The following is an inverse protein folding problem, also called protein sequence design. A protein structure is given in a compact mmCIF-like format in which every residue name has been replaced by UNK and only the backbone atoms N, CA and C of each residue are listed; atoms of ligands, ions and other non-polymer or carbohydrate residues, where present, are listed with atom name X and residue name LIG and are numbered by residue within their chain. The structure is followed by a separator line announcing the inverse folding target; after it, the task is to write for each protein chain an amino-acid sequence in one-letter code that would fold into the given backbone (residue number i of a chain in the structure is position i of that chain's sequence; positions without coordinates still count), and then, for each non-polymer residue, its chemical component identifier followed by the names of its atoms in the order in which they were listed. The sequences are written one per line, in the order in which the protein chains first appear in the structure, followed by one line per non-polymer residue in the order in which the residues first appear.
data_IF_295493860257
#
_entry.id   IF_295493860257
#
_cell.length_a   1.000
_cell.length_b   1.000
_cell.length_c   1.000
_cell.angle_alpha   90.00
_cell.angle_beta   90.00
_cell.angle_gamma   90.00
#
_symmetry.space_group_name_H-M   'P 1'
#
loop_
_entity.id
_entity.type
_entity.pdbx_description
1 polymer ?
#
# COMPACT_ATOMS: atom_id res chain seq x y z
N UNK A 1 -20.02 -4.62 13.00
CA UNK A 1 -20.45 -3.21 12.46
C UNK A 1 -19.35 -3.14 11.39
N UNK A 2 -19.95 -2.29 10.33
CA UNK A 2 -19.45 -1.86 9.08
C UNK A 2 -18.49 -0.29 9.81
N UNK A 3 -17.76 0.36 9.46
CA UNK A 3 -16.87 1.53 10.06
C UNK A 3 -16.14 0.73 11.39
N UNK A 4 -16.19 -0.28 12.09
CA UNK A 4 -15.47 -0.51 12.99
C UNK A 4 -13.27 -1.02 12.56
N UNK A 5 -12.84 -0.70 13.44
CA UNK A 5 -11.13 -1.53 13.11
C UNK A 5 -11.70 -2.93 13.10
N UNK A 6 -12.29 -3.61 13.56
CA UNK A 6 -12.78 -4.81 13.70
C UNK A 6 -13.15 -5.44 11.99
N UNK A 7 -14.42 -4.42 12.14
CA UNK A 7 -15.37 -5.13 10.66
C UNK A 7 -14.49 -4.84 9.44
N UNK A 8 -13.52 -3.72 9.74
CA UNK A 8 -12.22 -3.57 8.29
C UNK A 8 -11.50 -4.56 8.16
N UNK A 9 -11.48 -5.11 9.46
CA UNK A 9 -10.17 -6.33 9.10
C UNK A 9 -10.82 -7.66 8.43
N UNK A 10 -12.05 -7.87 9.02
CA UNK A 10 -12.58 -9.39 8.65
C UNK A 10 -13.26 -8.82 7.05
N UNK A 11 -13.60 -7.68 6.66
CA UNK A 11 -13.88 -7.58 5.59
C UNK A 11 -12.75 -7.75 4.29
N UNK A 12 -11.19 -6.99 4.66
CA UNK A 12 -10.49 -7.33 4.58
C UNK A 12 -10.11 -9.01 3.87
N UNK A 13 -10.08 -9.65 5.09
CA UNK A 13 -10.08 -11.35 5.30
C UNK A 13 -10.59 -11.97 4.21
N UNK A 14 -12.00 -11.89 4.37
CA UNK A 14 -12.87 -11.91 3.53
C UNK A 14 -12.80 -11.80 2.01
N UNK A 15 -12.47 -10.73 1.52
CA UNK A 15 -12.03 -10.27 0.40
C UNK A 15 -10.60 -11.21 -0.42
N UNK A 16 -9.78 -10.96 0.72
CA UNK A 16 -8.55 -11.84 0.27
C UNK A 16 -8.52 -13.03 -0.13
N UNK A 17 -9.42 -14.05 0.76
CA UNK A 17 -9.91 -14.86 0.09
C UNK A 17 -11.26 -15.64 -0.59
N UNK A 18 -11.71 -14.52 -0.75
CA UNK A 18 -12.45 -14.43 -2.05
C UNK A 18 -11.81 -14.43 -3.28
N UNK A 19 -10.69 -13.61 -3.85
CA UNK A 19 -9.87 -13.11 -4.47
C UNK A 19 -8.99 -13.14 -4.55
N UNK A 20 -7.57 -13.63 -3.63
CA UNK A 20 -6.55 -14.14 -3.62
C UNK A 20 -5.89 -12.81 -3.22
N UNK A 21 -4.19 -13.18 -2.90
CA UNK A 21 -3.80 -12.23 -2.60
C UNK A 21 -3.20 -10.89 -3.25
N UNK A 22 -3.26 -10.99 -5.14
CA UNK A 22 -3.52 -10.27 -6.17
C UNK A 22 -4.50 -9.17 -5.81
N UNK A 23 -5.77 -9.18 -4.98
CA UNK A 23 -6.60 -8.74 -5.17
C UNK A 23 -6.18 -6.96 -5.13
N UNK A 24 -5.68 -6.38 -4.37
CA UNK A 24 -5.85 -5.82 -3.41
C UNK A 24 -4.58 -4.57 -4.41
N UNK A 25 -3.57 -6.00 -5.08
CA UNK A 25 -2.15 -5.29 -5.74
C UNK A 25 -2.64 -4.95 -7.39
N UNK A 26 -3.64 -5.59 -7.67
CA UNK A 26 -4.42 -5.35 -9.03
C UNK A 26 -5.19 -3.77 -8.75
N UNK A 27 -6.21 -3.81 -7.99
CA UNK A 27 -6.98 -2.85 -7.86
C UNK A 27 -6.24 -1.50 -7.40
N UNK A 28 -5.08 -1.74 -6.68
CA UNK A 28 -4.14 -0.52 -7.22
C UNK A 28 -3.42 0.10 -7.80
N UNK A 29 -2.80 -0.73 -8.86
CA UNK A 29 -2.42 -0.65 -9.89
C UNK A 29 -3.40 -0.14 -11.18
N UNK A 30 -4.58 -0.52 -10.96
CA UNK A 30 -5.27 0.29 -12.12
C UNK A 30 -5.79 1.42 -11.54
N UNK A 31 -6.15 1.71 -10.49
CA UNK A 31 -6.07 3.15 -9.90
C UNK A 31 -5.21 4.02 -9.60
N UNK A 32 -3.95 3.71 -9.73
CA UNK A 32 -3.03 4.70 -10.17
C UNK A 32 -2.35 4.62 -11.19
N UNK A 33 -2.50 3.91 -12.16
CA UNK A 33 -2.75 4.18 -13.62
C UNK A 33 -3.88 5.20 -14.46
N UNK A 34 -5.26 5.16 -13.68
CA UNK A 34 -6.03 5.67 -14.05
C UNK A 34 -6.43 7.06 -13.31
N UNK A 35 -5.06 7.48 -12.46
CA UNK A 35 -5.34 8.61 -11.35
C UNK A 35 -4.03 9.90 -12.31
N UNK A 36 -5.13 10.75 -12.43
CA UNK A 36 -4.88 12.39 -12.97
C UNK A 36 -4.30 13.31 -12.11
N UNK A 37 -4.47 12.73 -11.12
CA UNK A 37 -2.97 13.67 -9.64
C UNK A 37 -2.02 13.83 -9.53
N UNK A 38 -1.17 13.01 -10.27
CA UNK A 38 0.40 13.08 -10.52
C UNK A 38 0.55 12.25 -9.62
N UNK A 39 0.11 11.59 -9.05
CA UNK A 39 0.71 10.39 -7.92
C UNK A 39 1.81 9.28 -8.67
N UNK A 40 2.54 8.52 -7.30
CA UNK A 40 3.59 7.90 -7.62
C UNK A 40 3.53 7.02 -8.96
N UNK A 41 2.39 6.72 -9.57
CA UNK A 41 2.44 5.64 -10.94
C UNK A 41 3.21 6.90 -12.31
N UNK A 42 2.81 8.23 -12.07
CA UNK A 42 3.22 8.89 -13.31
C UNK A 42 4.22 9.49 -13.10
N UNK A 43 4.79 9.38 -12.24
CA UNK A 43 5.94 10.27 -11.68
C UNK A 43 7.38 9.24 -10.73
N UNK A 44 7.75 8.18 -11.43
CA UNK A 44 9.15 7.44 -10.54
C UNK A 44 9.53 8.14 -9.60
N UNK A 45 10.58 8.81 -10.47
CA UNK A 45 11.30 9.83 -10.08
C UNK A 45 11.55 10.79 -8.68
N UNK A 46 9.94 11.22 -8.60
CA UNK A 46 9.36 11.61 -7.28
C UNK A 46 9.07 10.51 -6.48
N UNK A 47 8.70 9.37 -7.00
CA UNK A 47 8.36 8.44 -5.87
C UNK A 47 9.40 7.89 -5.00
N UNK A 48 10.53 8.09 -5.92
CA UNK A 48 12.03 7.43 -5.47
C UNK A 48 12.65 8.44 -4.45
N UNK A 49 12.52 10.02 -4.91
CA UNK A 49 12.98 10.74 -3.76
C UNK A 49 12.37 11.20 -2.48
N UNK A 50 10.42 10.67 -2.54
CA UNK A 50 9.74 11.11 -1.27
C UNK A 50 10.63 9.64 -0.75
N UNK A 51 10.53 8.76 -0.94
CA UNK A 51 10.54 7.04 -0.45
C UNK A 51 11.84 7.84 0.46
N UNK A 52 12.71 8.04 -0.50
CA UNK A 52 14.04 8.71 0.24
C UNK A 52 14.47 9.74 1.61
N UNK A 53 13.30 10.62 1.44
CA UNK A 53 12.93 11.61 2.55
C UNK A 53 12.46 11.04 3.34
N UNK A 54 11.66 10.00 3.35
CA UNK A 54 10.72 9.61 4.79
C UNK A 54 11.36 8.45 4.96
N UNK A 55 12.36 7.79 4.37
CA UNK A 55 13.54 6.82 4.95
C UNK A 55 14.64 8.07 6.06
N UNK A 56 14.82 9.07 5.61
CA UNK A 56 15.82 9.48 6.63
C UNK A 56 14.70 10.39 7.43
N UNK A 57 14.07 10.39 7.52
CA UNK A 57 13.05 11.08 8.63
C UNK A 57 12.60 10.46 9.40
N UNK A 58 12.25 9.19 8.78
CA UNK A 58 11.63 8.03 9.47
C UNK A 58 12.92 7.61 11.02
N UNK A 59 12.05 7.67 12.15
CA UNK A 59 12.29 7.52 13.61
C UNK A 59 12.46 6.22 13.99
N UNK A 60 11.98 5.19 13.27
CA UNK A 60 11.95 3.53 13.17
C UNK A 60 13.52 3.34 13.13
N UNK A 61 14.19 2.23 13.71
CA UNK A 61 14.87 1.85 13.63
C UNK A 61 15.11 1.34 12.44
N UNK A 62 16.16 0.84 11.70
CA UNK A 62 16.25 -0.50 10.93
C UNK A 62 15.20 -1.56 10.87
N UNK A 63 14.28 -2.28 9.49
CA UNK A 63 13.61 -3.11 10.06
C UNK A 63 14.84 -4.24 10.18
N UNK A 64 14.25 -5.00 11.58
CA UNK A 64 14.61 -6.24 12.06
C UNK A 64 14.09 -7.32 10.93
N UNK A 65 15.31 -7.91 10.22
CA UNK A 65 15.44 -8.82 9.36
C UNK A 65 14.25 -9.97 9.61
N UNK A 66 13.42 -9.80 8.99
CA UNK A 66 12.42 -10.99 9.33
C UNK A 66 12.68 -12.19 8.05
N UNK A 67 13.25 -13.15 8.54
CA UNK A 67 13.88 -13.82 8.39
C UNK A 67 12.87 -14.79 7.18
N UNK A 68 12.38 -14.73 6.32
CA UNK A 68 11.79 -15.65 5.55
C UNK A 68 12.51 -17.12 5.35
#
# INVERSE_FOLDING_TARGET
MSGTKEGGRKAALTNMQKHGKEFYANIGRKGGKNGHTGGFYNDPERAAELGRIGGLKSKRGPAKHAKH
#
